data_IF_518391275883
#
_entry.id   IF_518391275883
#
_cell.length_a   1.000
_cell.length_b   1.000
_cell.length_c   1.000
_cell.angle_alpha   90.00
_cell.angle_beta   90.00
_cell.angle_gamma   90.00
#
_symmetry.space_group_name_H-M   'P 1'
#
loop_
_entity.id
_entity.type
_entity.pdbx_description
1 polymer ?
#
# COMPACT_ATOMS: atom_id res chain seq x y z
N UNK A 1 3.14 1.73 -11.55
CA UNK A 1 1.77 1.19 -10.83
C UNK A 1 2.45 -0.54 -10.54
N UNK A 2 1.94 -0.81 -11.54
CA UNK A 2 1.39 -2.39 -11.74
C UNK A 2 2.73 -2.97 -10.63
N UNK A 3 3.84 -3.27 -10.85
CA UNK A 3 4.87 -3.38 -10.10
C UNK A 3 4.70 -3.51 -8.79
N UNK A 4 4.12 -1.79 -8.29
CA UNK A 4 3.53 -1.89 -6.44
C UNK A 4 2.76 -2.87 -6.57
N UNK A 5 1.93 -3.27 -7.08
CA UNK A 5 0.53 -4.27 -7.12
C UNK A 5 1.14 -5.65 -7.19
N UNK A 6 2.24 -6.24 -7.84
CA UNK A 6 3.04 -7.92 -7.74
C UNK A 6 3.53 -7.67 -5.92
N UNK A 7 4.35 -6.61 -5.26
CA UNK A 7 5.14 -6.55 -3.99
C UNK A 7 3.73 -6.75 -3.36
N UNK A 8 2.56 -6.06 -3.44
CA UNK A 8 2.00 -5.88 -2.80
C UNK A 8 1.35 -7.32 -2.31
N UNK A 9 0.97 -8.03 -3.51
CA UNK A 9 0.64 -9.51 -3.68
C UNK A 9 1.94 -10.80 -2.82
N UNK A 10 2.88 -10.45 -3.48
CA UNK A 10 4.04 -11.07 -2.44
C UNK A 10 4.08 -10.90 -1.15
N UNK A 11 3.67 -9.30 -0.67
CA UNK A 11 3.70 -9.06 0.58
C UNK A 11 2.56 -10.00 1.51
N UNK A 12 1.51 -9.95 0.61
CA UNK A 12 0.57 -10.78 1.05
C UNK A 12 0.77 -12.40 1.16
N UNK A 13 1.07 -12.77 0.40
CA UNK A 13 1.84 -14.55 0.24
C UNK A 13 2.86 -14.44 1.35
N UNK A 14 2.94 -13.93 1.87
CA UNK A 14 4.38 -13.66 2.68
C UNK A 14 3.53 -13.66 4.32
N UNK A 15 2.29 -13.63 4.44
CA UNK A 15 1.43 -13.22 5.62
C UNK A 15 1.81 -11.66 6.33
N UNK A 16 2.41 -10.80 5.24
CA UNK A 16 2.34 -9.46 5.85
C UNK A 16 0.90 -8.41 5.47
N UNK A 17 0.82 -7.29 5.53
CA UNK A 17 0.24 -6.73 5.24
C UNK A 17 0.47 -6.12 3.67
N UNK A 18 -0.60 -6.02 2.47
CA UNK A 18 -0.44 -6.48 1.12
C UNK A 18 0.38 -5.23 0.78
N UNK A 19 1.17 -4.73 0.93
CA UNK A 19 1.58 -3.36 0.03
C UNK A 19 2.60 -3.55 0.25
N UNK A 20 2.91 -2.69 -1.49
CA UNK A 20 3.81 -2.74 -2.31
C UNK A 20 4.39 -0.95 -2.43
N UNK A 21 5.60 -1.13 -2.63
CA UNK A 21 5.88 0.64 -2.83
C UNK A 21 7.20 0.24 -4.09
N UNK A 22 6.97 1.37 -4.90
CA UNK A 22 8.06 1.54 -5.91
C UNK A 22 8.76 2.63 -6.30
N UNK A 23 9.88 3.05 -6.25
CA UNK A 23 10.22 4.37 -6.42
C UNK A 23 11.02 4.18 -7.94
N UNK A 24 10.48 5.41 -8.54
CA UNK A 24 10.96 5.69 -10.09
C UNK A 24 11.67 6.92 -10.47
N UNK A 25 12.44 7.20 -11.49
CA UNK A 25 12.93 8.30 -11.94
C UNK A 25 12.52 8.16 -13.50
N UNK A 26 12.36 9.36 -13.84
CA UNK A 26 11.69 8.95 -15.44
C UNK A 26 11.38 8.29 -15.74
N UNK A 27 10.36 7.14 -15.63
CA UNK A 27 9.61 6.29 -15.33
C UNK A 27 10.68 4.47 -14.99
N UNK A 28 11.76 5.18 -15.36
CA UNK A 28 12.31 3.42 -15.10
C UNK A 28 12.97 3.55 -13.21
N UNK A 29 12.83 2.33 -12.84
CA UNK A 29 12.43 1.72 -11.38
C UNK A 29 14.00 1.55 -10.61
N UNK A 30 14.07 2.33 -9.38
CA UNK A 30 15.24 2.33 -8.91
C UNK A 30 15.56 1.84 -7.60
N UNK A 31 13.98 1.70 -6.64
CA UNK A 31 13.84 1.33 -5.83
C UNK A 31 12.28 0.36 -5.53
N UNK A 32 12.28 -1.13 -4.96
CA UNK A 32 11.07 -1.93 -4.83
C UNK A 32 10.78 -1.85 -2.87
N UNK A 33 10.01 -1.76 -2.21
CA UNK A 33 9.53 -2.25 -0.90
C UNK A 33 8.56 -3.24 -0.84
N UNK A 34 8.47 -3.98 -0.48
CA UNK A 34 7.09 -4.69 0.09
C UNK A 34 6.56 -4.38 2.10
N UNK A 35 5.76 -4.17 2.53
CA UNK A 35 5.32 -4.85 3.59
C UNK A 35 5.91 -5.86 4.14
N UNK A 36 7.03 -5.96 4.96
CA UNK A 36 7.17 -6.98 5.92
C UNK A 36 6.74 -6.98 7.65
N UNK A 37 6.04 -6.58 7.82
CA UNK A 37 5.70 -6.64 9.45
C UNK A 37 5.76 -8.06 9.98
N UNK A 38 5.12 -8.93 9.54
CA UNK A 38 4.63 -10.55 9.92
C UNK A 38 6.23 -11.25 9.95
N UNK A 39 7.08 -10.80 8.81
CA UNK A 39 8.28 -11.32 8.28
C UNK A 39 9.45 -11.13 9.53
N UNK A 40 10.24 -12.43 9.57
CA UNK A 40 11.33 -12.29 10.45
C UNK A 40 12.63 -11.89 9.69
N UNK A 41 12.87 -11.76 8.28
CA UNK A 41 13.92 -11.90 7.04
C UNK A 41 13.64 -10.56 6.23
N UNK A 42 14.72 -9.72 6.29
CA UNK A 42 14.34 -8.73 5.53
C UNK A 42 14.20 -9.12 4.03
N UNK A 43 14.67 -10.43 3.56
CA UNK A 43 15.72 -10.47 2.14
C UNK A 43 16.28 -9.41 1.50
N UNK A 44 15.48 -8.85 0.08
CA UNK A 44 16.28 -7.59 -0.51
C UNK A 44 15.64 -6.40 0.13
N UNK A 45 14.96 -6.44 1.06
CA UNK A 45 14.32 -5.13 1.75
C UNK A 45 15.02 -4.47 3.05
N UNK A 46 15.15 -3.60 4.01
CA UNK A 46 15.89 -3.44 5.17
C UNK A 46 15.32 -3.61 6.08
N UNK A 47 13.97 -3.55 6.34
CA UNK A 47 13.22 -3.89 7.48
C UNK A 47 12.64 -4.89 7.41
N UNK A 48 12.37 -5.72 8.43
CA UNK A 48 11.51 -6.80 8.72
C UNK A 48 11.13 -7.31 9.97
N UNK A 49 9.78 -7.72 10.55
CA UNK A 49 9.30 -7.93 11.71
C UNK A 49 9.12 -6.98 12.93
N UNK A 50 9.00 -5.65 12.38
CA UNK A 50 8.47 -4.13 12.90
C UNK A 50 7.42 -3.84 12.43
N UNK A 51 6.59 -2.85 13.33
CA UNK A 51 5.92 -1.85 13.38
C UNK A 51 6.52 -0.85 12.11
N UNK A 52 7.55 -0.74 11.52
CA UNK A 52 8.70 -0.04 10.78
C UNK A 52 8.61 -0.28 9.18
N UNK A 53 8.33 -1.65 9.18
CA UNK A 53 8.64 -2.57 8.09
C UNK A 53 7.65 -2.26 6.83
N UNK A 54 7.22 -0.77 6.31
CA UNK A 54 6.30 -0.04 5.60
C UNK A 54 7.16 -0.33 4.58
N UNK A 55 5.98 -0.87 3.28
CA UNK A 55 6.89 -1.03 1.82
C UNK A 55 7.58 -0.09 1.32
N UNK A 56 7.17 2.14 1.82
CA UNK A 56 7.49 2.96 1.50
C UNK A 56 8.42 2.77 2.17
N UNK A 57 8.92 3.02 3.25
CA UNK A 57 9.95 2.50 4.12
C UNK A 57 11.37 1.59 3.56
N UNK A 58 10.91 0.59 3.25
CA UNK A 58 11.56 0.03 2.73
C UNK A 58 12.16 0.17 0.86
N UNK A 59 11.22 0.54 0.36
CA UNK A 59 11.67 1.42 -0.71
C UNK A 59 12.87 2.73 -0.70
N UNK A 60 12.52 3.49 0.40
CA UNK A 60 12.76 4.50 1.01
C UNK A 60 14.65 4.61 1.08
N UNK A 61 14.39 3.50 2.07
CA UNK A 61 16.00 3.13 2.69
C UNK A 61 16.77 2.51 1.93
N UNK A 62 16.54 2.39 0.39
CA UNK A 62 17.13 1.67 -0.79
C UNK A 62 18.34 3.10 -1.26
N UNK A 63 17.44 4.36 -1.20
CA UNK A 63 17.74 5.27 -1.56
C UNK A 63 19.29 6.25 -0.96
N UNK A 64 20.35 6.22 -1.80
CA UNK A 64 21.53 6.65 -1.07
C UNK A 64 21.34 8.66 -0.59
N UNK A 65 21.73 8.68 0.14
CA UNK A 65 22.27 9.64 0.80
C UNK A 65 22.75 10.92 -0.13
N UNK A 66 22.24 11.95 -0.48
CA UNK A 66 22.68 12.90 -1.51
C UNK A 66 21.95 12.42 -3.58
N UNK A 67 21.30 11.48 -3.26
CA UNK A 67 20.85 11.26 -4.59
C UNK A 67 19.78 12.86 -5.08
N UNK A 68 20.20 12.78 -6.09
CA UNK A 68 18.81 13.83 -7.21
C UNK A 68 17.52 13.93 -6.63
N UNK A 69 16.79 15.02 -6.48
CA UNK A 69 15.50 14.92 -6.48
C UNK A 69 14.49 15.15 -7.72
N UNK A 70 15.40 15.47 -8.88
CA UNK A 70 14.28 15.16 -10.24
C UNK A 70 14.32 14.13 -10.95
N UNK A 71 12.92 14.12 -10.72
CA UNK A 71 12.11 13.18 -11.52
C UNK A 71 11.96 11.97 -10.63
N UNK A 72 12.08 12.18 -9.26
CA UNK A 72 11.54 10.86 -8.43
C UNK A 72 10.59 10.82 -8.04
N UNK A 73 9.44 9.78 -8.06
CA UNK A 73 8.44 9.30 -7.70
C UNK A 73 8.22 8.50 -6.65
N UNK A 74 7.50 8.66 -5.95
CA UNK A 74 7.05 7.24 -5.01
C UNK A 74 5.90 6.84 -5.62
N UNK A 75 5.57 5.38 -6.23
CA UNK A 75 4.24 4.86 -6.23
C UNK A 75 3.87 3.73 -5.54
N UNK A 76 2.91 3.59 -4.47
CA UNK A 76 2.70 2.74 -3.74
C UNK A 76 1.15 2.02 -3.65
N UNK A 77 0.77 1.49 -2.90
CA UNK A 77 -0.90 0.76 -3.69
C UNK A 77 -1.51 1.43 -2.26
N UNK A 78 -1.47 1.95 -1.54
CA UNK A 78 -2.35 2.98 -0.51
C UNK A 78 -1.92 3.47 0.11
N UNK A 79 -2.89 4.74 -0.15
CA UNK A 79 -1.73 6.20 0.55
C UNK A 79 -0.75 6.18 1.80
N UNK A 80 0.10 6.94 1.72
CA UNK A 80 1.08 6.47 2.99
C UNK A 80 0.03 6.97 4.28
N UNK A 81 0.88 6.18 5.35
CA UNK A 81 0.97 6.82 6.58
C UNK A 81 1.28 7.99 7.02
N UNK A 82 1.31 8.83 8.37
CA UNK A 82 1.58 9.65 9.04
C UNK A 82 3.09 9.50 8.60
N UNK A 83 3.60 8.28 9.35
CA UNK A 83 5.10 8.01 9.51
C UNK A 83 6.15 7.68 8.28
N UNK A 84 5.05 7.20 6.92
CA UNK A 84 5.54 7.25 5.71
C UNK A 84 6.26 8.37 4.86
N UNK A 85 4.85 9.45 5.12
CA UNK A 85 5.12 10.46 4.95
C UNK A 85 5.85 11.97 5.35
N UNK A 86 6.00 11.43 6.39
CA UNK A 86 7.14 11.59 7.67
C UNK A 86 8.71 11.27 6.83
N UNK A 87 8.91 10.07 6.47
CA UNK A 87 10.37 9.76 5.96
C UNK A 87 10.33 10.25 4.06
N UNK A 88 8.89 10.23 3.29
CA UNK A 88 8.89 11.05 1.82
C UNK A 88 9.66 12.20 2.25
N UNK A 89 9.06 12.86 2.86
CA UNK A 89 9.37 14.66 3.19
C UNK A 89 10.79 14.76 3.55
N UNK A 90 11.63 13.85 3.92
CA UNK A 90 12.70 13.84 4.83
C UNK A 90 14.23 13.07 3.37
N UNK A 91 13.12 12.53 2.71
CA UNK A 91 14.21 11.75 1.64
C UNK A 91 14.22 12.92 0.12
N UNK A 92 14.53 12.51 -0.61
CA UNK A 92 14.71 13.36 -1.77
C UNK A 92 13.48 12.90 -3.13
N UNK A 93 12.70 12.17 -2.94
CA UNK A 93 10.96 11.65 -3.55
C UNK A 93 10.46 13.03 -3.40
N UNK A 94 9.64 13.67 -4.41
CA UNK A 94 8.37 15.17 -3.91
C UNK A 94 7.28 14.36 -4.97
N UNK A 95 6.84 13.81 -4.98
CA UNK A 95 5.42 13.25 -5.58
C UNK A 95 5.40 11.65 -5.30
N UNK A 96 4.42 11.97 -4.69
CA UNK A 96 3.50 10.08 -4.16
C UNK A 96 2.19 10.03 -4.99
N UNK A 97 2.74 8.91 -5.70
CA UNK A 97 1.03 8.23 -6.44
C UNK A 97 1.00 7.03 -5.77
N UNK A 98 -0.29 7.04 -5.13
CA UNK A 98 -1.61 6.27 -4.65
C UNK A 98 -2.20 5.49 -4.89
N UNK A 99 -2.55 4.25 -5.01
CA UNK A 99 -3.28 3.63 -5.61
C UNK A 99 -4.42 3.59 -4.97
N UNK A 100 -4.69 3.30 -3.78
CA UNK A 100 -5.98 3.06 -2.93
C UNK A 100 -5.86 4.46 -1.86
N UNK A 101 -6.70 4.93 -1.70
CA UNK A 101 -6.92 5.80 -0.33
C UNK A 101 -7.18 5.56 0.80
N UNK A 102 -6.49 5.64 2.01
CA UNK A 102 -6.35 5.14 3.30
C UNK A 102 -7.50 6.22 4.13
N UNK A 103 -8.81 5.01 4.63
CA UNK A 103 -9.43 5.60 5.71
C UNK A 103 -8.96 6.01 6.91
N UNK A 104 -7.67 5.56 7.63
CA UNK A 104 -7.30 5.71 8.71
C UNK A 104 -6.19 7.51 8.79
N UNK A 105 -5.69 7.71 7.43
CA UNK A 105 -5.01 8.49 7.34
C UNK A 105 -5.19 9.60 5.86
N UNK A 106 -6.57 9.97 5.67
CA UNK A 106 -7.09 10.97 5.42
C UNK A 106 -7.00 12.11 5.75
N UNK A 107 -6.41 13.13 4.63
CA UNK A 107 -6.37 14.80 5.67
C UNK A 107 -4.78 14.63 6.26
N UNK A 108 -4.04 13.57 5.96
CA UNK A 108 -2.59 13.62 6.69
C UNK A 108 -2.33 14.65 5.77
N UNK A 109 -1.92 14.93 4.76
CA UNK A 109 -1.51 15.69 4.03
C UNK A 109 -1.75 17.03 5.02
N UNK A 110 -2.75 17.52 5.65
CA UNK A 110 -2.85 18.77 6.57
C UNK A 110 -1.73 19.02 6.95
N UNK A 111 -0.62 17.85 7.47
CA UNK A 111 0.68 17.86 8.31
C UNK A 111 1.77 18.72 7.81
N UNK A 112 1.95 19.21 6.53
CA UNK A 112 2.11 20.30 5.67
C UNK A 112 2.05 21.84 6.51
N UNK A 113 1.26 22.14 6.73
CA UNK A 113 0.84 23.35 7.54
C UNK A 113 1.18 23.70 8.90
N UNK A 114 2.12 22.07 9.89
CA UNK A 114 2.44 22.27 11.20
C UNK A 114 3.71 23.23 11.39
N UNK A 115 4.46 23.61 10.44
CA UNK A 115 5.50 24.53 10.41
C UNK A 115 5.97 25.12 9.22
N UNK A 116 6.60 26.03 9.01
CA UNK A 116 7.82 25.88 7.76
C UNK A 116 8.66 25.11 7.24
N UNK A 117 9.16 24.40 8.04
CA UNK A 117 10.06 23.23 8.11
C UNK A 117 9.91 22.33 7.27
N UNK A 118 8.59 21.80 7.59
CA UNK A 118 7.60 20.81 7.33
C UNK A 118 7.12 21.03 5.63
N UNK A 119 6.41 21.76 5.67
CA UNK A 119 5.69 22.59 4.38
C UNK A 119 6.07 22.75 3.75
N UNK A 120 7.96 22.98 3.46
CA UNK A 120 8.87 24.11 2.14
C UNK A 120 8.82 22.68 1.22
N UNK A 121 8.97 21.56 1.28
CA UNK A 121 9.16 20.20 0.77
C UNK A 121 8.53 19.36 1.42
N UNK A 122 6.90 19.41 1.34
CA UNK A 122 6.23 18.56 1.22
C UNK A 122 6.10 17.83 0.07
N UNK A 123 5.52 16.35 -0.38
CA UNK A 123 5.83 15.96 -1.39
C UNK A 123 4.18 16.37 -2.44
N UNK A 124 4.37 16.44 -3.60
CA UNK A 124 2.74 16.24 -4.23
C UNK A 124 2.34 15.05 -3.88
N UNK A 125 0.88 14.92 -3.37
CA UNK A 125 0.19 13.62 -2.95
C UNK A 125 -0.66 13.54 -4.40
N UNK A 126 -0.60 12.19 -5.14
CA UNK A 126 -1.55 12.20 -6.52
C UNK A 126 -2.27 10.90 -5.80
N UNK A 127 -4.01 11.12 -6.07
CA UNK A 127 -4.11 10.25 -5.99
C UNK A 127 -5.17 9.70 -7.00
N UNK A 128 -4.60 8.12 -7.23
CA UNK A 128 -5.27 7.77 -8.96
C UNK A 128 -7.22 7.55 -8.71
N UNK A 129 -7.32 7.66 -10.31
CA UNK A 129 -8.37 7.11 -10.23
C UNK A 129 -9.03 5.32 -9.45
N UNK A 130 -10.02 5.44 -9.08
CA UNK A 130 -10.31 4.44 -8.15
C UNK A 130 -11.01 3.39 -9.10
N UNK A 131 -10.45 2.26 -9.10
CA UNK A 131 -10.66 1.19 -9.79
C UNK A 131 -10.76 -0.20 -9.22
N UNK A 132 -10.84 -1.71 -9.07
CA UNK A 132 -11.06 -2.58 -9.13
C UNK A 132 -9.66 -3.31 -8.71
N UNK A 133 -8.68 -2.62 -8.98
CA UNK A 133 -6.99 -2.56 -8.34
C UNK A 133 -6.99 -1.86 -7.06
N UNK A 134 -7.53 -0.35 -7.10
CA UNK A 134 -7.44 -0.27 -5.59
C UNK A 134 -8.14 -0.82 -4.75
N UNK A 135 -9.68 -1.31 -5.20
CA UNK A 135 -10.33 -2.33 -3.98
C UNK A 135 -9.27 -3.80 -4.00
N UNK A 136 -8.82 -4.23 -4.40
CA UNK A 136 -7.89 -5.09 -4.39
C UNK A 136 -7.16 -5.07 -3.10
N UNK A 137 -6.22 -3.68 -3.19
CA UNK A 137 -5.29 -3.61 -2.55
C UNK A 137 -5.78 -3.30 -1.14
N UNK A 138 -7.05 -2.16 -1.12
CA UNK A 138 -8.17 -2.79 0.49
C UNK A 138 -8.01 -4.33 0.97
N UNK A 139 -8.26 -4.68 -0.01
CA UNK A 139 -9.24 -6.47 0.20
C UNK A 139 -7.87 -7.38 0.62
N UNK A 140 -6.32 -6.75 0.03
CA UNK A 140 -5.22 -7.41 0.95
C UNK A 140 -4.96 -7.19 2.05
N UNK A 141 -5.35 -6.29 2.62
CA UNK A 141 -5.00 -5.60 4.20
C UNK A 141 -6.07 -6.09 4.82
N UNK A 142 -7.58 -5.84 4.39
CA UNK A 142 -8.49 -6.16 5.16
C UNK A 142 -8.86 -7.79 5.79
N UNK A 143 -8.24 -8.45 4.33
CA UNK A 143 -7.95 -9.62 4.51
C UNK A 143 -6.96 -10.50 5.77
N UNK A 144 -5.74 -10.10 5.81
CA UNK A 144 -5.03 -10.03 6.76
C UNK A 144 -5.20 -9.97 7.76
N UNK A 145 -5.95 -8.33 8.35
CA UNK A 145 -6.20 -7.99 9.48
C UNK A 145 -7.56 -9.00 9.76
N UNK A 146 -8.47 -9.02 8.91
CA UNK A 146 -9.76 -10.28 9.52
C UNK A 146 -9.06 -11.79 10.25
N UNK A 147 -8.36 -11.95 9.40
CA UNK A 147 -7.39 -13.14 9.46
C UNK A 147 -6.56 -13.36 10.84
N UNK A 148 -5.77 -12.14 10.70
CA UNK A 148 -5.99 -12.34 12.26
C UNK A 148 -6.02 -11.82 13.66
N UNK A 149 -7.31 -11.38 13.50
CA UNK A 149 -8.66 -11.27 14.52
C UNK A 149 -8.08 -9.89 15.06
N UNK A 150 -7.61 -8.64 14.30
CA UNK A 150 -7.11 -7.23 14.53
C UNK A 150 -8.05 -6.49 14.23
N UNK A 151 -9.12 -6.01 15.44
CA UNK A 151 -9.85 -5.01 14.25
C UNK A 151 -9.43 -3.46 14.23
N UNK A 152 -9.43 -2.98 13.46
CA UNK A 152 -9.12 -0.87 13.18
C UNK A 152 -10.56 -1.06 13.32
N UNK A 153 -10.92 0.30 14.20
CA UNK A 153 -11.46 0.78 14.61
C UNK A 153 -11.68 2.10 13.32
N UNK A 154 -13.22 1.58 12.70
CA UNK A 154 -13.54 2.79 11.40
C UNK A 154 -13.09 2.37 10.38
N UNK A 155 -12.18 0.93 9.87
CA UNK A 155 -12.09 0.41 8.71
C UNK A 155 -13.00 -0.07 8.25
N UNK A 156 -13.99 -0.98 8.72
CA UNK A 156 -14.83 -2.00 8.07
C UNK A 156 -15.83 -1.33 7.66
N UNK A 157 -15.98 -0.10 8.90
CA UNK A 157 -17.25 0.70 9.02
C UNK A 157 -17.71 1.98 7.65
N UNK A 158 -16.53 2.05 7.23
CA UNK A 158 -15.57 2.90 5.88
C UNK A 158 -15.84 2.30 4.75
N UNK A 159 -15.26 0.56 4.73
CA UNK A 159 -15.67 0.30 3.76
C UNK A 159 -15.82 -1.00 3.61
N UNK A 160 -17.03 -1.77 4.03
CA UNK A 160 -18.70 -2.20 4.38
C UNK A 160 -18.27 -3.42 2.89
N UNK A 161 -18.59 -2.86 1.73
CA UNK A 161 -18.03 -4.38 0.81
C UNK A 161 -16.96 -4.90 0.75
N UNK A 162 -15.79 -4.00 0.94
CA UNK A 162 -14.27 -4.81 0.86
C UNK A 162 -14.25 -5.83 2.44
N UNK A 163 -14.92 -5.45 3.20
CA UNK A 163 -15.15 -5.99 4.61
C UNK A 163 -15.74 -6.86 4.44
N UNK A 164 -16.92 -7.33 4.02
CA UNK A 164 -17.54 -8.61 3.80
C UNK A 164 -17.08 -9.60 2.71
N UNK A 165 -16.38 -9.16 1.67
CA UNK A 165 -15.60 -9.59 0.52
C UNK A 165 -14.50 -10.14 1.51
N UNK A 166 -13.95 -9.59 2.57
CA UNK A 166 -12.28 -10.10 2.97
C UNK A 166 -13.15 -11.62 3.69
N UNK A 167 -14.34 -11.08 5.17
CA UNK A 167 -14.90 -12.33 5.58
C UNK A 167 -15.13 -13.43 4.57
N UNK A 168 -15.84 -13.22 3.48
CA UNK A 168 -16.23 -14.29 3.39
C UNK A 168 -14.67 -14.85 2.39
N UNK A 169 -13.89 -14.61 1.99
CA UNK A 169 -12.69 -15.25 1.48
C UNK A 169 -11.82 -15.50 2.65
N UNK A 170 -11.83 -15.05 3.53
CA UNK A 170 -11.38 -15.61 5.32
C UNK A 170 -12.02 -17.08 5.34
N UNK A 171 -13.51 -16.82 5.24
CA UNK A 171 -14.09 -18.31 5.26
C UNK A 171 -14.07 -19.12 4.56
N UNK A 172 -13.83 -19.00 3.42
CA UNK A 172 -13.72 -19.99 2.64
C UNK A 172 -12.33 -20.62 2.23
N UNK A 173 -11.17 -19.63 2.50
CA UNK A 173 -9.69 -20.21 2.11
C UNK A 173 -9.52 -19.77 0.88
N UNK A 174 -10.21 -19.01 -0.04
CA UNK A 174 -10.12 -18.47 -1.29
C UNK A 174 -8.97 -18.28 -1.96
N UNK A 175 -8.83 -16.71 -1.01
CA UNK A 175 -7.59 -16.52 -1.21
C UNK A 175 -6.05 -16.79 -1.19
N UNK A 176 -6.25 -17.68 0.25
CA UNK A 176 -4.71 -18.57 0.56
C UNK A 176 -4.48 -19.46 -0.37
N UNK A 177 -5.39 -20.07 -1.19
CA UNK A 177 -5.37 -21.18 -2.13
C UNK A 177 -5.13 -20.51 -3.34
N UNK A 178 -5.18 -19.87 -3.82
CA UNK A 178 -4.63 -18.82 -4.38
C UNK A 178 -2.99 -18.25 -4.16
N UNK A 179 -2.76 -18.17 -3.51
CA UNK A 179 -1.75 -17.59 -2.53
C UNK A 179 -0.56 -18.76 -2.56
N UNK A 180 -1.25 -20.07 -2.27
CA UNK A 180 -0.48 -21.15 -2.51
C UNK A 180 -0.32 -21.75 -3.53
N UNK A 181 -0.83 -21.44 -4.46
CA UNK A 181 -0.80 -22.28 -6.03
C UNK A 181 -0.08 -21.30 -6.68
N UNK A 182 0.76 -20.37 -5.92
CA UNK A 182 1.38 -19.15 -6.88
C UNK A 182 0.88 -18.20 -8.09
N UNK A 183 -0.46 -18.38 -8.08
CA UNK A 183 -1.36 -17.20 -8.65
C UNK A 183 -0.42 -16.00 -9.03
N UNK A 184 -0.41 -15.65 -10.29
CA UNK A 184 -0.01 -14.31 -10.51
C UNK A 184 -1.02 -12.98 -9.60
N UNK A 185 -0.65 -11.89 -9.62
CA UNK A 185 -1.84 -10.45 -8.95
C UNK A 185 -2.43 -10.41 -9.97
N UNK A 186 -2.29 -10.57 -11.19
CA UNK A 186 -3.73 -10.74 -12.40
C UNK A 186 -4.06 -11.80 -12.55
N UNK A 187 -3.54 -13.05 -12.48
CA UNK A 187 -4.39 -14.03 -12.26
C UNK A 187 -5.94 -13.90 -10.80
N UNK A 188 -5.23 -13.43 -9.90
CA UNK A 188 -5.83 -13.12 -8.72
C UNK A 188 -7.28 -12.02 -8.99
N UNK A 189 -6.84 -10.76 -9.11
CA UNK A 189 -7.76 -9.66 -10.04
C UNK A 189 -8.85 -10.41 -10.65
N UNK A 190 -8.59 -10.99 -12.18
CA UNK A 190 -9.30 -11.94 -13.11
C UNK A 190 -10.00 -12.80 -12.11
N UNK A 191 -9.52 -13.63 -11.37
CA UNK A 191 -10.89 -14.52 -10.27
C UNK A 191 -11.72 -13.75 -9.76
N UNK A 192 -11.18 -12.45 -8.97
CA UNK A 192 -12.20 -11.63 -8.22
C UNK A 192 -12.89 -10.71 -8.66
N UNK A 193 -12.93 -9.94 -10.04
CA UNK A 193 -13.16 -9.19 -10.96
C UNK A 193 -14.64 -8.70 -10.62
N UNK A 194 -15.18 -9.70 -10.56
CA UNK A 194 -16.48 -9.24 -10.41
C UNK A 194 -17.15 -8.38 -9.09
N UNK A 195 -16.53 -9.34 -7.98
CA UNK A 195 -16.25 -8.81 -6.62
C UNK A 195 -16.03 -7.35 -6.28
N UNK A 196 -14.78 -7.58 -6.51
CA UNK A 196 -13.96 -6.25 -6.40
C UNK A 196 -14.79 -4.84 -7.37
N UNK A 197 -15.52 -5.15 -8.41
CA UNK A 197 -16.26 -3.77 -8.98
C UNK A 197 -17.76 -3.89 -8.11
N UNK A 198 -18.33 -4.77 -7.09
CA UNK A 198 -19.02 -3.85 -5.84
C UNK A 198 -18.52 -3.35 -4.78
N UNK A 199 -17.13 -3.17 -5.17
CA UNK A 199 -16.31 -2.85 -3.58
C UNK A 199 -15.81 -1.22 -4.10
N UNK A 200 -16.13 -1.20 -5.73
CA UNK A 200 -15.44 -0.06 -5.82
C UNK A 200 -16.12 1.56 -5.56
N UNK A 201 -16.92 1.59 -5.29
CA UNK A 201 -18.20 3.03 -4.64
C UNK A 201 -17.61 2.73 -3.36
N UNK A 202 -17.62 2.40 -2.83
CA UNK A 202 -17.70 2.41 -1.19
C UNK A 202 -15.56 2.94 -1.13
N UNK A 203 -14.95 2.33 -1.83
CA UNK A 203 -13.50 2.87 -1.91
C UNK A 203 -13.49 4.16 -2.65
N UNK A 204 -14.14 4.66 -3.76
CA UNK A 204 -14.11 5.71 -4.17
C UNK A 204 -15.48 6.81 -2.99
N UNK A 205 -15.69 6.37 -1.97
CA UNK A 205 -15.99 7.32 -1.77
C UNK A 205 -15.47 7.96 -0.14
N UNK A 206 -14.06 7.21 -0.60
CA UNK A 206 -12.87 7.84 0.39
C UNK A 206 -12.31 9.13 -0.15
N UNK A 207 -12.64 8.92 -1.61
CA UNK A 207 -11.85 10.03 -2.08
C UNK A 207 -12.52 11.38 -2.49
#
# INVERSE_FOLDING_TARGET
MHRAVELAWDSFRAGSLGIGAVITRDGETLATGRNRLAESDPGEDVLAGTSLAHAELNALAKLRWGSPSDGLELWTTLQPCLQCLGAVRLSPVRKVQALAPDPLFRGVEGARHLNEFIGRQWPEIVELPVDEWAALSLLFQTHVTTFWQVSIEGWNETLPSVAALAAALVGSGELLDLASAEVTVDGVADALWSRLSECVADVAALS
#
